data_IF_932537209606
#
_entry.id   IF_932537209606
#
_cell.length_a   1.000
_cell.length_b   1.000
_cell.length_c   1.000
_cell.angle_alpha   90.00
_cell.angle_beta   90.00
_cell.angle_gamma   90.00
#
_symmetry.space_group_name_H-M   'P 1'
#
loop_
_entity.id
_entity.type
_entity.pdbx_description
1 polymer ?
#
# COMPACT_ATOMS: atom_id res chain seq x y z
N UNK A 1 -17.48 1.56 10.30
CA UNK A 1 -16.75 2.13 8.80
C UNK A 1 -17.90 2.40 7.74
N UNK A 2 -17.53 2.98 6.88
CA UNK A 2 -18.50 3.17 5.49
C UNK A 2 -18.33 2.11 4.60
N UNK A 3 -19.27 1.92 4.32
CA UNK A 3 -19.23 0.93 2.80
C UNK A 3 -18.15 0.74 1.93
N UNK A 4 -17.61 2.18 1.61
CA UNK A 4 -16.79 2.29 0.54
C UNK A 4 -15.23 2.95 0.96
N UNK A 5 -14.95 2.45 2.01
CA UNK A 5 -13.65 2.90 2.96
C UNK A 5 -12.42 2.33 2.26
N UNK A 6 -11.42 2.32 1.68
CA UNK A 6 -10.43 2.11 1.20
C UNK A 6 -9.68 1.08 2.04
N UNK A 7 -9.18 0.11 1.91
CA UNK A 7 -8.80 -1.26 2.27
C UNK A 7 -7.14 -1.25 1.91
N UNK A 8 -6.14 -1.62 2.30
CA UNK A 8 -4.99 -1.70 2.30
C UNK A 8 -4.61 -3.23 2.34
N UNK A 9 -4.13 -3.63 1.02
CA UNK A 9 -4.25 -4.99 0.91
C UNK A 9 -3.49 -5.74 0.68
N UNK A 10 -2.33 -6.77 1.36
CA UNK A 10 -1.64 -8.00 1.22
C UNK A 10 -1.50 -9.11 1.25
N UNK A 11 -1.04 -9.30 0.06
CA UNK A 11 -0.80 -10.92 -0.73
C UNK A 11 -0.37 -11.77 0.03
N UNK A 12 -0.38 -12.67 1.40
CA UNK A 12 1.08 -13.44 2.09
C UNK A 12 0.93 -15.05 1.27
N UNK A 13 1.74 -15.49 0.81
CA UNK A 13 2.31 -16.53 0.09
C UNK A 13 2.32 -17.93 1.19
N UNK A 14 1.57 -18.92 0.96
CA UNK A 14 1.70 -20.14 1.62
C UNK A 14 3.08 -19.74 2.66
N UNK A 15 4.20 -19.96 1.61
CA UNK A 15 5.20 -20.43 2.16
C UNK A 15 5.70 -19.24 3.47
N UNK A 16 5.20 -18.24 4.13
CA UNK A 16 5.69 -17.19 4.44
C UNK A 16 4.86 -17.49 6.14
N UNK A 17 3.44 -17.99 5.76
CA UNK A 17 1.99 -18.02 6.77
C UNK A 17 2.55 -17.86 7.83
N UNK A 18 3.55 -18.95 8.23
CA UNK A 18 4.09 -18.85 9.63
C UNK A 18 4.82 -17.62 10.04
N UNK A 19 5.07 -16.54 9.74
CA UNK A 19 5.23 -15.27 9.84
C UNK A 19 4.25 -14.73 10.82
N UNK A 20 3.32 -14.95 10.11
CA UNK A 20 2.23 -14.51 11.00
C UNK A 20 1.91 -15.33 12.45
N UNK A 21 1.57 -15.04 13.37
CA UNK A 21 1.73 -15.47 15.12
C UNK A 21 1.76 -15.37 15.90
N UNK A 22 2.10 -14.11 15.98
CA UNK A 22 2.59 -13.83 17.40
C UNK A 22 1.22 -12.50 18.03
N UNK A 23 0.95 -12.41 19.28
CA UNK A 23 0.52 -11.42 20.06
C UNK A 23 1.46 -10.19 19.62
N UNK A 24 1.04 -9.17 18.54
CA UNK A 24 1.61 -8.29 18.24
C UNK A 24 1.65 -7.14 19.37
N UNK A 25 1.93 -6.81 20.28
CA UNK A 25 1.43 -5.41 21.36
C UNK A 25 1.92 -4.34 20.85
N UNK A 26 3.10 -4.67 19.76
CA UNK A 26 3.35 -2.85 19.64
C UNK A 26 2.91 -2.82 18.08
N UNK A 27 2.71 -1.41 17.14
CA UNK A 27 2.60 -1.44 16.20
C UNK A 27 3.21 0.37 15.99
N UNK A 28 3.33 0.47 14.47
CA UNK A 28 3.75 2.29 14.33
C UNK A 28 3.22 2.20 12.87
N UNK A 29 2.89 3.48 12.64
CA UNK A 29 2.43 3.39 10.92
C UNK A 29 2.80 4.99 10.67
N UNK A 30 3.75 4.52 9.72
CA UNK A 30 4.83 6.19 9.30
C UNK A 30 4.07 6.05 7.50
N UNK A 31 4.21 7.30 7.26
CA UNK A 31 4.21 7.87 5.95
C UNK A 31 5.54 8.67 5.59
N UNK A 32 5.74 8.13 4.01
CA UNK A 32 7.12 9.08 3.86
C UNK A 32 7.38 8.72 2.42
N UNK A 33 8.38 9.58 1.78
CA UNK A 33 8.79 9.41 -0.05
C UNK A 33 10.00 8.96 -0.10
N UNK A 34 9.94 8.44 -1.49
CA UNK A 34 11.39 7.71 -2.25
C UNK A 34 11.24 8.72 -3.19
N UNK A 35 12.58 9.52 -3.46
CA UNK A 35 12.71 10.12 -4.69
C UNK A 35 12.89 9.24 -5.87
N UNK A 36 12.32 9.25 -6.98
CA UNK A 36 13.06 8.84 -8.36
C UNK A 36 13.86 9.66 -8.93
N UNK A 37 14.18 9.26 -10.18
CA UNK A 37 14.89 10.06 -11.04
C UNK A 37 14.07 11.29 -11.77
N UNK A 38 14.68 12.47 -12.22
CA UNK A 38 14.29 13.37 -12.51
C UNK A 38 12.71 14.13 -11.89
N UNK A 39 13.26 13.83 -10.86
CA UNK A 39 12.57 14.61 -9.19
C UNK A 39 10.64 14.23 -9.23
N UNK A 40 11.04 13.38 -9.81
CA UNK A 40 9.25 12.06 -9.37
C UNK A 40 9.68 11.39 -8.18
N UNK A 41 8.22 11.38 -7.47
CA UNK A 41 8.66 11.14 -6.09
C UNK A 41 7.91 9.59 -6.24
N UNK A 42 8.17 8.47 -5.36
CA UNK A 42 6.75 7.52 -4.62
C UNK A 42 6.71 7.90 -3.27
N UNK A 43 4.90 7.91 -2.99
CA UNK A 43 4.66 7.65 -1.52
C UNK A 43 4.80 6.69 -1.01
N UNK A 44 5.35 6.83 0.36
CA UNK A 44 5.20 5.40 0.82
C UNK A 44 4.28 5.25 2.43
N UNK A 45 3.72 4.11 2.83
CA UNK A 45 2.97 3.90 3.62
C UNK A 45 3.73 2.49 4.47
N UNK A 46 4.07 3.03 5.66
CA UNK A 46 4.60 1.94 6.63
C UNK A 46 3.82 1.50 7.60
N UNK A 47 3.23 -0.01 7.76
CA UNK A 47 2.64 -0.56 8.98
C UNK A 47 3.86 -1.03 9.73
N UNK A 48 4.08 -0.98 10.74
CA UNK A 48 5.10 -1.90 11.13
C UNK A 48 4.15 -2.49 12.27
N UNK A 49 3.93 -4.18 12.63
CA UNK A 49 3.76 -5.06 13.58
C UNK A 49 4.05 -5.82 14.28
N UNK A 50 5.24 -5.04 15.11
CA UNK A 50 6.37 -6.22 15.82
C UNK A 50 6.87 -6.26 14.79
N UNK A 51 7.91 -7.54 14.64
CA UNK A 51 8.67 -7.81 13.55
C UNK A 51 8.33 -7.68 12.39
N UNK A 52 7.11 -7.63 12.24
CA UNK A 52 6.53 -7.54 10.54
C UNK A 52 6.26 -6.17 9.94
N UNK A 53 7.34 -5.45 9.03
CA UNK A 53 6.62 -4.60 8.50
C UNK A 53 5.97 -4.67 6.93
N UNK A 54 4.95 -3.57 7.18
CA UNK A 54 4.46 -4.11 5.68
C UNK A 54 4.77 -2.60 4.97
N UNK A 55 5.42 -2.60 3.87
CA UNK A 55 5.77 -1.56 3.06
C UNK A 55 4.40 -1.40 1.64
N UNK A 56 4.16 -0.30 1.86
CA UNK A 56 3.33 0.38 0.55
C UNK A 56 3.50 1.35 -0.09
N UNK A 57 3.27 1.27 -1.79
CA UNK A 57 4.48 2.29 -2.29
C UNK A 57 3.13 2.33 -3.69
N UNK A 58 2.93 4.02 -3.87
CA UNK A 58 2.10 4.22 -4.80
C UNK A 58 2.93 5.61 -5.39
N UNK A 59 2.85 5.96 -6.70
CA UNK A 59 2.80 7.31 -7.52
C UNK A 59 2.45 8.53 -6.42
N UNK A 60 3.16 9.20 -5.66
CA UNK A 60 2.98 10.29 -5.12
C UNK A 60 1.80 11.60 -5.75
N UNK A 61 1.50 11.38 -6.82
CA UNK A 61 0.80 12.17 -7.73
C UNK A 61 -0.64 11.74 -8.15
N UNK A 62 -0.79 10.00 -7.39
CA UNK A 62 -1.82 9.45 -7.93
C UNK A 62 -3.45 9.74 -6.57
N UNK A 63 -4.01 10.22 -7.74
CA UNK A 63 -5.35 11.10 -6.77
C UNK A 63 -6.14 10.38 -6.63
N UNK A 64 -6.44 9.11 -6.81
CA UNK A 64 -6.80 8.33 -6.27
C UNK A 64 -6.20 7.72 -4.84
N UNK A 65 -4.79 7.71 -4.59
CA UNK A 65 -4.26 7.41 -3.30
C UNK A 65 -4.54 8.78 -2.08
N UNK A 66 -4.44 9.46 -2.33
CA UNK A 66 -4.92 10.75 -1.70
C UNK A 66 -6.35 10.75 -1.37
N UNK A 67 -7.52 10.58 -2.40
CA UNK A 67 -8.54 10.93 -1.72
C UNK A 67 -8.74 9.21 -0.81
N UNK A 68 -8.27 8.49 -0.77
CA UNK A 68 -7.68 7.16 0.28
C UNK A 68 -7.58 7.56 1.31
N UNK A 69 -6.21 8.43 1.35
CA UNK A 69 -5.51 9.23 2.63
C UNK A 69 -6.57 10.31 3.15
N UNK A 70 -7.45 11.15 2.07
CA UNK A 70 -8.42 12.07 2.92
C UNK A 70 -9.45 11.00 3.94
N UNK A 71 -9.83 10.15 3.15
CA UNK A 71 -11.05 9.47 3.41
C UNK A 71 -10.84 9.03 5.22
N UNK A 72 -9.08 7.89 4.98
CA UNK A 72 -9.15 7.66 6.43
C UNK A 72 -8.42 8.61 7.39
N UNK A 73 -8.18 9.62 7.23
CA UNK A 73 -7.95 10.96 8.02
C UNK A 73 -9.24 11.37 8.82
N UNK A 74 -10.53 11.37 7.67
CA UNK A 74 -11.43 12.23 8.24
C UNK A 74 -12.55 10.83 8.97
N UNK A 75 -12.14 9.86 9.00
CA UNK A 75 -13.14 8.49 9.80
C UNK A 75 -11.82 8.49 10.79
N UNK A 76 -10.59 8.66 10.72
CA UNK A 76 -9.84 8.52 11.75
C UNK A 76 -9.18 6.77 11.98
N UNK A 77 -9.82 5.96 10.54
CA UNK A 77 -9.32 4.62 11.13
C UNK A 77 -8.44 4.38 9.64
N UNK A 78 -7.78 3.18 9.58
CA UNK A 78 -6.85 2.60 8.53
C UNK A 78 -7.41 1.05 8.42
N UNK A 79 -7.71 0.56 7.11
CA UNK A 79 -8.04 -0.90 7.50
C UNK A 79 -6.50 -1.61 6.18
N UNK A 80 -6.39 -2.73 7.31
CA UNK A 80 -5.86 -3.29 6.25
C UNK A 80 -6.43 -4.44 6.07
N UNK A 81 -6.12 -5.27 4.79
CA UNK A 81 -7.07 -6.59 4.71
C UNK A 81 -5.11 -7.79 4.32
N UNK A 82 -4.82 -8.68 5.57
CA UNK A 82 -4.15 -9.43 4.55
C UNK A 82 -4.79 -10.90 3.85
N UNK A 83 -4.57 -11.19 2.89
CA UNK A 83 -4.92 -12.38 2.31
C UNK A 83 -3.90 -13.23 2.70
N UNK A 84 -4.09 -14.32 2.99
CA UNK A 84 -3.19 -15.68 3.71
C UNK A 84 -3.37 -16.49 2.07
N UNK A 85 -2.22 -17.46 1.73
CA UNK A 85 -2.86 -18.42 0.75
C UNK A 85 -2.79 -19.89 1.44
N UNK A 86 -3.69 -20.38 1.14
CA UNK A 86 -3.73 -21.90 1.31
C UNK A 86 -3.76 -23.32 0.37
N UNK A 87 -3.56 -23.94 0.63
CA UNK A 87 -3.38 -24.97 -0.39
C UNK A 87 -4.29 -25.01 -1.42
N UNK A 88 -5.55 -24.60 -1.35
CA UNK A 88 -6.73 -24.58 -2.09
C UNK A 88 -7.47 -23.07 -1.80
N UNK A 89 -7.07 -22.38 -1.05
CA UNK A 89 -8.08 -21.34 -0.90
C UNK A 89 -7.49 -19.85 -0.59
N UNK A 90 -8.22 -18.98 0.26
CA UNK A 90 -7.22 -17.83 0.77
C UNK A 90 -7.68 -17.75 2.24
N UNK A 91 -6.94 -17.60 2.80
CA UNK A 91 -7.42 -17.09 4.31
C UNK A 91 -7.40 -15.41 4.72
N UNK A 92 -8.34 -15.14 5.56
CA UNK A 92 -8.52 -13.22 5.40
C UNK A 92 -8.14 -13.16 7.06
N UNK A 93 -7.06 -12.12 7.51
CA UNK A 93 -6.63 -11.15 8.37
C UNK A 93 -7.02 -9.54 8.41
N UNK A 94 -7.69 -9.27 8.86
CA UNK A 94 -8.38 -7.48 8.85
C UNK A 94 -7.66 -7.22 10.25
N UNK A 95 -7.04 -6.26 10.05
CA UNK A 95 -6.34 -5.05 11.41
C UNK A 95 -6.62 -3.97 10.88
N UNK A 96 -7.18 -2.91 12.12
CA UNK A 96 -7.73 -1.57 11.61
C UNK A 96 -6.72 -0.68 12.85
N UNK A 97 -6.22 0.43 12.33
CA UNK A 97 -5.67 1.47 13.10
C UNK A 97 -6.00 2.45 13.37
N UNK A 98 -5.51 3.34 14.23
CA UNK A 98 -5.59 4.74 14.07
C UNK A 98 -5.05 5.40 13.07
N UNK A 99 -5.65 6.47 12.40
CA UNK A 99 -5.08 6.95 10.80
C UNK A 99 -4.05 8.39 11.35
N UNK A 100 -3.13 8.20 10.85
CA UNK A 100 -2.38 9.37 11.14
C UNK A 100 -3.11 10.81 11.38
N UNK A 101 -2.72 11.46 12.11
CA UNK A 101 -3.31 13.00 12.57
C UNK A 101 -2.18 13.90 12.06
N UNK A 102 -2.68 15.22 11.79
CA UNK A 102 -2.10 16.69 11.22
C UNK A 102 -1.39 16.98 10.13
N UNK A 103 -0.26 17.40 9.81
CA UNK A 103 -0.27 17.79 8.52
C UNK A 103 0.98 16.42 7.85
N UNK A 104 0.72 15.77 6.76
CA UNK A 104 1.73 14.92 6.00
C UNK A 104 2.88 15.44 5.00
N UNK A 105 3.88 15.60 5.03
CA UNK A 105 5.06 16.35 4.75
C UNK A 105 4.74 16.16 2.93
N UNK A 106 4.05 15.12 2.63
CA UNK A 106 4.07 14.79 1.43
C UNK A 106 3.04 15.56 0.48
N UNK A 107 2.24 15.90 1.42
CA UNK A 107 0.99 16.99 1.14
C UNK A 107 1.55 17.91 -0.03
N UNK A 108 2.84 18.46 -0.08
CA UNK A 108 3.61 19.70 -0.37
C UNK A 108 3.62 19.02 -2.39
N UNK A 109 3.79 17.80 -2.24
CA UNK A 109 3.83 16.91 -3.18
C UNK A 109 2.88 16.50 -4.37
N UNK A 110 1.59 16.66 -3.71
CA UNK A 110 0.49 16.26 -3.83
C UNK A 110 -0.18 16.31 -5.39
N UNK A 111 -0.31 15.89 -6.31
CA UNK A 111 -1.08 16.35 -7.64
C UNK A 111 -2.16 17.24 -7.82
N UNK A 112 -2.55 17.28 -9.21
CA UNK A 112 -4.22 17.70 -9.28
C UNK A 112 -5.12 16.52 -8.89
N UNK A 113 -6.55 17.33 -8.92
CA UNK A 113 -7.22 15.98 -8.66
C UNK A 113 -7.60 15.19 -9.66
N UNK A 114 -7.26 15.40 -10.88
CA UNK A 114 -7.10 14.29 -12.07
C UNK A 114 -6.31 13.51 -12.71
N UNK A 115 -4.90 14.39 -11.48
CA UNK A 115 -3.81 13.55 -11.73
C UNK A 115 -3.54 11.81 -11.39
N UNK A 116 -3.48 11.00 -12.64
CA UNK A 116 -2.75 9.89 -12.50
C UNK A 116 -1.61 9.26 -12.78
N UNK A 117 -1.03 8.15 -11.93
CA UNK A 117 0.27 7.90 -12.42
C UNK A 117 0.66 7.54 -14.27
N UNK A 118 1.73 8.05 -14.54
CA UNK A 118 2.25 7.96 -15.83
C UNK A 118 2.29 6.20 -15.99
N UNK A 119 2.61 5.59 -17.22
CA UNK A 119 2.87 4.08 -17.43
C UNK A 119 4.63 4.12 -17.28
N UNK A 120 4.90 4.85 -17.19
CA UNK A 120 6.79 4.69 -16.93
C UNK A 120 7.14 5.13 -15.32
N UNK A 121 6.19 6.00 -14.45
CA UNK A 121 6.35 5.40 -13.19
C UNK A 121 5.52 4.43 -12.68
N UNK A 122 4.67 3.90 -13.44
CA UNK A 122 3.63 2.41 -12.94
C UNK A 122 5.12 1.51 -13.31
N UNK A 123 5.47 1.11 -14.02
CA UNK A 123 6.62 0.31 -14.43
C UNK A 123 7.67 0.28 -13.53
N UNK A 124 8.50 1.55 -13.17
CA UNK A 124 9.93 1.92 -12.19
C UNK A 124 9.44 1.36 -10.73
N UNK A 125 7.87 2.01 -10.61
CA UNK A 125 7.08 1.30 -9.17
C UNK A 125 7.67 -0.42 -8.70
N UNK A 126 6.87 -0.83 -10.13
CA UNK A 126 6.72 -2.16 -9.92
C UNK A 126 8.14 -2.97 -10.05
N UNK A 127 8.94 -2.26 -10.71
CA UNK A 127 10.35 -3.17 -10.91
C UNK A 127 11.19 -2.52 -9.06
N UNK A 128 10.93 -1.21 -8.97
CA UNK A 128 11.23 -1.15 -7.46
C UNK A 128 10.97 -2.46 -6.47
N UNK A 129 9.47 -2.37 -6.57
CA UNK A 129 8.94 -3.08 -5.34
C UNK A 129 9.28 -5.16 -5.35
N UNK A 130 9.94 -5.50 -6.77
CA UNK A 130 10.52 -6.58 -7.34
C UNK A 130 11.69 -6.74 -7.34
N UNK A 131 12.47 -5.89 -7.35
CA UNK A 131 14.00 -5.63 -6.74
C UNK A 131 14.29 -6.63 -5.57
N UNK A 132 13.48 -6.33 -4.62
CA UNK A 132 13.70 -6.70 -3.17
C UNK A 132 14.72 -5.12 -2.61
N UNK A 133 14.91 -4.36 -3.31
CA UNK A 133 15.71 -3.15 -2.33
C UNK A 133 15.34 -2.49 -1.22
N UNK A 134 13.62 -2.21 -1.25
CA UNK A 134 13.18 -1.64 0.07
C UNK A 134 13.28 -2.66 0.95
N UNK A 135 13.12 -3.72 1.02
CA UNK A 135 13.11 -5.10 2.22
C UNK A 135 14.67 -4.71 2.62
N UNK A 136 15.58 -4.82 1.85
CA UNK A 136 16.74 -4.25 1.99
C UNK A 136 17.35 -3.05 3.27
N UNK A 137 16.82 -1.91 2.66
CA UNK A 137 16.90 -0.90 3.20
C UNK A 137 15.85 -0.53 4.21
N UNK A 138 14.65 -1.25 4.32
CA UNK A 138 14.45 -1.07 5.54
C UNK A 138 14.79 -1.22 6.74
N UNK A 139 14.51 -0.26 8.03
CA UNK A 139 14.53 -0.20 9.51
C UNK A 139 13.18 -0.05 10.35
N UNK A 140 13.43 -0.49 11.21
CA UNK A 140 12.35 -0.10 12.21
C UNK A 140 12.26 0.62 12.55
N UNK A 141 10.58 0.92 12.33
CA UNK A 141 9.78 2.16 12.93
C UNK A 141 9.62 2.11 14.64
N UNK A 142 9.74 0.70 14.93
CA UNK A 142 9.33 0.23 16.64
C UNK A 142 10.69 0.26 16.84
N UNK A 143 10.66 1.44 18.23
CA UNK A 143 12.39 1.49 18.69
C UNK A 143 12.78 0.15 19.82
N UNK A 144 13.99 -0.68 19.14
CA UNK A 144 13.95 -1.76 20.31
C UNK A 144 13.52 -3.17 19.76
N UNK A 145 12.26 -2.84 18.42
CA UNK A 145 12.04 -3.99 17.72
C UNK A 145 12.48 -4.02 16.71
N UNK A 146 13.70 -5.54 16.33
CA UNK A 146 14.41 -5.84 14.91
C UNK A 146 13.40 -6.31 14.07
N UNK A 147 13.89 -5.78 12.80
CA UNK A 147 12.93 -6.27 11.72
C UNK A 147 13.18 -7.70 11.35
N UNK A 148 12.39 -9.18 11.40
CA UNK A 148 12.25 -10.23 10.95
C UNK A 148 11.78 -9.93 9.35
N UNK A 149 10.79 -9.50 9.00
CA UNK A 149 10.66 -9.45 7.50
C UNK A 149 9.83 -8.64 7.19
N UNK A 150 9.66 -7.87 6.37
CA UNK A 150 9.34 -7.05 5.18
C UNK A 150 8.62 -7.21 3.70
N UNK A 151 7.09 -6.69 4.22
CA UNK A 151 6.17 -7.11 3.22
C UNK A 151 6.29 -6.03 1.81
N UNK A 152 6.56 -5.52 0.59
CA UNK A 152 6.85 -4.69 -0.11
C UNK A 152 5.63 -5.22 -1.09
N UNK A 153 4.39 -3.70 -1.40
CA UNK A 153 3.27 -3.90 -1.40
C UNK A 153 3.29 -2.89 -2.89
N UNK A 154 2.94 -2.89 -4.28
CA UNK A 154 2.29 -2.03 -4.72
C UNK A 154 0.52 -1.47 -4.57
N UNK A 155 0.61 -0.18 -4.16
CA UNK A 155 -1.01 0.32 -3.51
C UNK A 155 -2.02 0.33 -4.95
N UNK A 156 -2.74 -0.95 -5.49
CA UNK A 156 -3.41 -0.91 -6.88
C UNK A 156 -4.52 -0.33 -6.83
N UNK A 157 -4.28 0.85 -6.73
CA UNK A 157 -5.36 1.84 -7.23
C UNK A 157 -6.13 1.60 -8.51
N UNK A 158 -7.45 2.03 -8.89
CA UNK A 158 -7.98 2.27 -10.16
C UNK A 158 -7.11 2.31 -11.49
N UNK A 159 -6.36 3.82 -11.16
CA UNK A 159 -5.50 4.76 -12.11
C UNK A 159 -4.58 4.01 -11.94
N UNK A 160 -3.46 3.04 -10.94
CA UNK A 160 -2.55 2.23 -11.38
C UNK A 160 -2.53 1.18 -12.08
N UNK A 161 -3.78 0.45 -12.19
CA UNK A 161 -4.32 -0.86 -12.63
C UNK A 161 -4.07 -0.02 -14.26
N UNK A 162 -5.43 1.05 -14.40
CA UNK A 162 -5.31 1.80 -15.98
C UNK A 162 -3.70 1.45 -16.78
N UNK A 163 -2.87 2.71 -15.71
CA UNK A 163 -1.99 2.94 -15.82
C UNK A 163 -0.77 1.44 -16.67
N UNK A 164 -0.71 0.32 -15.75
CA UNK A 164 -0.51 -1.22 -16.12
C UNK A 164 -0.78 -2.10 -17.28
N UNK A 165 -2.48 -1.86 -17.20
CA UNK A 165 -3.16 -2.53 -18.34
C UNK A 165 -4.02 -1.40 -19.25
N UNK A 166 -3.09 -0.57 -19.94
CA UNK A 166 -4.11 0.50 -21.08
C UNK A 166 -5.36 0.11 -21.86
N UNK A 167 -4.60 -1.56 -22.10
CA UNK A 167 -5.93 -2.34 -23.19
C UNK A 167 -6.95 -3.10 -22.49
N UNK A 168 -7.49 -2.95 -20.98
CA UNK A 168 -8.05 -4.00 -20.28
C UNK A 168 -9.53 -3.20 -20.02
N UNK A 169 -9.32 -1.94 -20.20
CA UNK A 169 -10.74 -1.07 -20.29
C UNK A 169 -11.65 -1.62 -21.03
N UNK A 170 -11.58 -2.10 -22.42
CA UNK A 170 -12.50 -2.57 -23.44
C UNK A 170 -13.44 -3.76 -23.02
N UNK A 171 -12.71 -4.26 -22.02
CA UNK A 171 -13.50 -5.81 -21.46
C UNK A 171 -14.41 -5.84 -20.67
N UNK A 172 -14.45 -4.68 -19.25
CA UNK A 172 -14.90 -4.52 -18.15
C UNK A 172 -16.36 -4.12 -18.36
N UNK A 173 -17.23 -3.22 -19.89
CA UNK A 173 -17.86 -2.62 -20.22
C UNK A 173 -19.02 -3.54 -20.47
N UNK A 174 -18.57 -4.18 -21.08
CA UNK A 174 -19.45 -5.86 -21.32
C UNK A 174 -20.31 -6.95 -20.27
N UNK A 175 -19.67 -6.70 -19.22
CA UNK A 175 -20.49 -7.86 -18.10
C UNK A 175 -21.48 -7.32 -16.98
N UNK A 176 -21.66 -6.01 -17.12
CA UNK A 176 -22.39 -5.42 -16.38
C UNK A 176 -24.35 -5.32 -16.53
N UNK A 177 -24.92 -6.05 -17.90
CA UNK A 177 -25.80 -6.56 -17.80
C UNK A 177 -26.21 -8.12 -18.54
N UNK A 178 -26.03 -9.28 -17.97
CA UNK A 178 -26.38 -10.30 -18.26
C UNK A 178 -27.04 -10.89 -16.89
#
# INVERSE_FOLDING_TARGET
>A
MPGNMPVLTCAIPKKKRHLLGSTYEKSNLGFGCIDLDEGRKLQTLRFQMGDLQFYFVADILDSTMWAAIDMWRTVGRLPFLFYVETDNSWDASFVVVDAITGPLRNEAFRGGPDAVPSASTAYELRDLVLSGQLQKAATSDIPGVPLRHVFVNIMATSSMAQALMPHVEVGRKARRYA
#
